data_IF_599434458869
#
_entry.id   IF_599434458869
#
_cell.length_a   1.000
_cell.length_b   1.000
_cell.length_c   1.000
_cell.angle_alpha   90.00
_cell.angle_beta   90.00
_cell.angle_gamma   90.00
#
_symmetry.space_group_name_H-M   'P 1'
#
loop_
_entity.id
_entity.type
_entity.pdbx_description
1 polymer ?
#
# COMPACT_ATOMS: atom_id res chain seq x y z
N UNK A 1 -12.41 17.93 -1.85
CA UNK A 1 -12.39 17.26 -1.69
C UNK A 1 -11.49 16.23 -0.85
N UNK A 2 -10.98 15.70 0.17
CA UNK A 2 -9.82 14.96 0.99
C UNK A 2 -9.65 14.13 -0.12
N UNK A 3 -8.01 13.89 0.31
CA UNK A 3 -7.44 12.60 0.02
C UNK A 3 -7.97 11.27 0.79
N UNK A 4 -8.38 11.21 1.68
CA UNK A 4 -8.73 10.22 2.84
C UNK A 4 -10.34 10.18 2.37
N UNK A 5 -11.05 11.58 1.90
CA UNK A 5 -12.48 10.82 1.23
C UNK A 5 -12.32 10.46 0.33
N UNK A 6 -11.42 10.44 -1.01
CA UNK A 6 -11.29 9.74 -2.20
C UNK A 6 -10.99 8.16 -2.12
N UNK A 7 -10.10 8.56 -1.16
CA UNK A 7 -9.36 6.56 -0.92
C UNK A 7 -11.04 6.19 -0.55
N UNK A 8 -11.68 6.78 0.74
CA UNK A 8 -12.98 5.93 0.61
C UNK A 8 -13.69 5.52 -0.21
N UNK A 9 -13.66 6.69 -1.32
CA UNK A 9 -14.96 6.03 -2.29
C UNK A 9 -14.56 5.14 -3.32
N UNK A 10 -13.06 5.20 -3.07
CA UNK A 10 -12.10 3.87 -4.15
C UNK A 10 -12.89 2.71 -3.67
N UNK A 11 -12.47 2.62 -1.98
CA UNK A 11 -13.24 1.18 -1.18
C UNK A 11 -14.52 0.75 -1.82
N UNK A 12 -15.21 2.35 -1.23
CA UNK A 12 -16.97 1.79 -1.51
C UNK A 12 -17.20 1.43 -2.95
N UNK A 13 -16.71 1.64 -3.84
CA UNK A 13 -16.97 1.31 -5.06
C UNK A 13 -15.90 0.20 -5.99
N UNK A 14 -15.06 -0.67 -4.63
CA UNK A 14 -14.26 -1.75 -5.08
C UNK A 14 -13.47 -1.53 -6.64
N UNK A 15 -13.00 0.00 -6.39
CA UNK A 15 -12.31 0.52 -7.77
C UNK A 15 -10.65 0.76 -7.60
N UNK A 16 -10.01 -0.60 -6.56
CA UNK A 16 -8.85 -0.64 -6.13
C UNK A 16 -7.72 -0.84 -7.39
N UNK A 17 -8.04 -1.90 -8.24
CA UNK A 17 -7.25 -2.57 -9.29
C UNK A 17 -7.96 -2.05 -10.64
N UNK A 18 -8.65 -0.65 -10.61
CA UNK A 18 -8.83 -0.33 -11.54
C UNK A 18 -7.66 1.11 -11.65
N UNK A 19 -8.14 2.07 -10.50
CA UNK A 19 -7.29 3.12 -10.24
C UNK A 19 -5.35 2.76 -10.05
N UNK A 20 -5.56 1.59 -9.05
CA UNK A 20 -3.81 1.45 -9.59
C UNK A 20 -3.62 0.10 -9.89
N UNK A 21 -2.87 -0.04 -11.19
CA UNK A 21 -2.06 -0.77 -11.59
C UNK A 21 -0.83 -1.35 -10.62
N UNK A 22 -0.92 -2.57 -9.72
CA UNK A 22 0.69 -2.68 -8.81
C UNK A 22 0.82 -3.91 -10.11
N UNK A 23 0.32 -4.58 -10.46
CA UNK A 23 0.71 -6.08 -11.01
C UNK A 23 2.37 -6.32 -11.15
N UNK A 24 3.02 -5.36 -11.40
CA UNK A 24 4.20 -5.24 -11.78
C UNK A 24 5.44 -5.05 -10.20
N UNK A 25 4.66 -4.32 -9.32
CA UNK A 25 5.39 -3.98 -8.44
C UNK A 25 5.54 -5.01 -7.01
N UNK A 26 6.78 -4.31 -6.49
CA UNK A 26 7.17 -5.91 -4.98
C UNK A 26 6.52 -5.25 -3.78
N UNK A 27 5.83 -5.15 -3.00
CA UNK A 27 5.78 -5.02 -1.79
C UNK A 27 7.08 -4.90 -1.02
N UNK A 28 8.16 -5.72 -1.54
CA UNK A 28 9.25 -6.38 -0.48
C UNK A 28 10.25 -4.84 -0.88
N UNK A 29 9.93 -4.10 -1.96
CA UNK A 29 10.68 -2.83 -2.85
C UNK A 29 10.65 -1.42 -1.55
N UNK A 30 9.58 -2.07 -0.84
CA UNK A 30 9.57 -0.63 0.19
C UNK A 30 9.71 -0.88 1.67
N UNK A 31 9.74 -2.38 1.61
CA UNK A 31 10.55 -2.93 3.30
C UNK A 31 10.64 -4.27 2.97
N UNK A 32 12.02 -4.62 3.37
CA UNK A 32 12.38 -5.75 3.50
C UNK A 32 11.99 -7.25 3.77
N UNK A 33 11.12 -6.80 5.14
CA UNK A 33 10.40 -7.93 5.61
C UNK A 33 8.78 -7.83 4.66
N UNK A 34 8.33 -7.67 4.16
CA UNK A 34 7.38 -7.53 3.44
C UNK A 34 6.84 -8.68 2.50
N UNK A 35 5.46 -8.82 2.40
CA UNK A 35 5.52 -10.15 1.82
C UNK A 35 4.51 -9.83 0.73
N UNK A 36 5.11 -10.48 -0.39
CA UNK A 36 3.90 -10.61 -2.29
C UNK A 36 3.03 -11.63 -1.86
N UNK A 37 2.54 -12.35 -0.71
CA UNK A 37 2.17 -13.90 -1.19
C UNK A 37 1.54 -13.65 0.24
N UNK A 38 0.25 -14.07 0.26
CA UNK A 38 -0.71 -14.48 1.33
C UNK A 38 -0.58 -15.83 1.37
N UNK A 39 -0.78 -16.22 2.82
CA UNK A 39 -0.88 -17.53 2.89
C UNK A 39 -2.48 -18.09 3.33
N UNK A 40 -2.81 -18.46 2.44
CA UNK A 40 -4.36 -19.36 2.72
C UNK A 40 -4.22 -20.56 2.34
N UNK A 41 -5.04 -21.19 3.39
CA UNK A 41 -4.83 -22.50 3.67
C UNK A 41 -3.49 -23.23 3.89
N UNK A 42 -3.06 -23.04 4.46
CA UNK A 42 -0.97 -22.90 4.70
C UNK A 42 -0.64 -23.37 3.00
N UNK A 43 -1.43 -22.83 2.01
CA UNK A 43 -0.85 -22.21 0.48
C UNK A 43 -0.63 -20.57 0.53
N UNK A 44 0.75 -20.75 -0.34
CA UNK A 44 1.23 -19.35 -1.13
C UNK A 44 0.57 -19.11 -1.67
N UNK A 45 -0.10 -18.07 -2.20
CA UNK A 45 -0.66 -17.23 -2.90
C UNK A 45 0.24 -15.86 -3.35
N UNK A 46 0.66 -15.91 -4.54
CA UNK A 46 0.62 -14.29 -5.05
C UNK A 46 -0.38 -13.19 -4.87
N UNK A 47 -0.38 -12.03 -4.30
CA UNK A 47 -1.09 -10.80 -3.98
C UNK A 47 -1.76 -10.58 -5.88
N UNK A 48 -2.69 -10.75 -5.51
CA UNK A 48 -3.68 -9.93 -6.53
C UNK A 48 -3.13 -8.40 -7.10
N UNK A 49 -3.32 -7.75 -8.10
CA UNK A 49 -3.70 -6.56 -8.13
C UNK A 49 -4.25 -5.74 -7.97
N UNK A 50 -5.60 -6.00 -7.43
CA UNK A 50 -7.06 -5.75 -6.14
C UNK A 50 -6.05 -5.14 -4.81
N UNK A 51 -5.82 -7.07 -4.20
CA UNK A 51 -5.03 -6.75 -3.11
C UNK A 51 -3.91 -5.77 -2.58
N UNK A 52 -2.93 -5.59 -3.84
CA UNK A 52 -1.82 -4.87 -3.73
C UNK A 52 -2.18 -3.47 -3.45
N UNK A 53 -3.27 -3.25 -4.14
CA UNK A 53 -3.91 -1.51 -4.61
C UNK A 53 -4.21 -1.45 -3.21
N UNK A 54 -5.53 -2.54 -2.76
CA UNK A 54 -6.12 -1.85 -1.63
C UNK A 54 -4.63 -1.70 -0.16
N UNK A 55 -4.08 -2.45 -0.17
CA UNK A 55 -2.91 -2.48 0.69
C UNK A 55 -2.35 -1.22 0.21
N UNK A 56 -1.77 -0.82 -1.11
CA UNK A 56 -0.81 0.50 -1.23
C UNK A 56 -1.62 1.72 -0.94
N UNK A 57 -3.56 2.07 -1.14
CA UNK A 57 -4.15 2.91 -0.62
C UNK A 57 -4.92 3.07 1.01
N UNK A 58 -3.82 2.32 1.85
CA UNK A 58 -4.28 1.82 3.20
C UNK A 58 -2.61 2.21 3.66
N UNK A 59 -1.53 2.30 3.09
CA UNK A 59 -0.41 2.88 3.20
C UNK A 59 -0.35 4.63 2.84
N UNK A 60 -1.38 4.78 1.54
CA UNK A 60 -1.54 6.09 1.08
C UNK A 60 -1.78 6.91 2.43
N UNK A 61 -2.83 6.06 2.89
CA UNK A 61 -3.95 7.10 3.71
C UNK A 61 -2.62 7.18 5.50
N UNK A 62 -2.37 6.15 5.76
CA UNK A 62 -1.09 6.37 6.24
C UNK A 62 -0.07 7.47 6.08
N UNK A 63 0.67 7.35 5.28
CA UNK A 63 1.36 8.15 5.24
C UNK A 63 1.05 10.01 5.52
N UNK A 64 -0.56 9.80 4.69
CA UNK A 64 -1.19 11.24 4.91
C UNK A 64 -1.65 11.82 6.13
N UNK A 65 -2.04 10.97 6.82
CA UNK A 65 -2.39 11.11 8.63
C UNK A 65 -0.84 11.54 9.17
N UNK A 66 0.35 10.71 8.89
CA UNK A 66 1.12 10.89 9.48
C UNK A 66 1.85 12.20 8.97
N UNK A 67 2.07 12.82 7.76
CA UNK A 67 2.43 14.03 7.20
C UNK A 67 2.14 14.81 8.06
N UNK A 68 1.12 15.39 8.65
CA UNK A 68 0.16 16.60 9.41
C UNK A 68 1.42 16.82 10.28
N UNK A 69 2.29 15.85 10.88
CA UNK A 69 3.49 16.19 11.59
C UNK A 69 4.97 15.30 11.40
N UNK A 70 5.53 16.05 10.06
CA UNK A 70 6.06 15.39 9.18
C UNK A 70 7.21 14.35 9.90
N UNK A 71 7.75 14.61 10.64
CA UNK A 71 8.48 13.92 11.69
C UNK A 71 8.06 13.00 11.65
N UNK A 72 7.21 12.60 12.10
CA UNK A 72 5.95 11.32 12.07
C UNK A 72 6.75 10.00 10.81
N UNK A 73 6.37 10.64 9.84
CA UNK A 73 6.95 9.51 8.88
C UNK A 73 8.03 9.22 8.87
N UNK A 74 9.53 9.43 9.63
CA UNK A 74 10.68 9.02 9.84
C UNK A 74 10.09 7.86 11.48
N UNK A 75 9.72 8.20 12.03
CA UNK A 75 9.61 7.43 13.11
C UNK A 75 9.66 5.84 12.78
N UNK A 76 10.03 4.94 13.82
CA UNK A 76 10.29 3.67 13.81
C UNK A 76 9.46 2.78 15.23
N UNK A 77 9.01 1.90 15.48
CA UNK A 77 9.12 1.00 16.09
C UNK A 77 9.91 0.59 17.18
N UNK A 78 9.98 -0.08 18.61
CA UNK A 78 10.94 -0.31 19.40
C UNK A 78 11.71 -1.66 18.66
N UNK A 79 10.71 -2.26 17.90
CA UNK A 79 11.33 -3.65 17.45
C UNK A 79 11.66 -3.47 16.14
N UNK A 80 12.32 -2.15 15.87
CA UNK A 80 12.99 -1.86 14.17
C UNK A 80 12.28 -1.74 13.52
N UNK A 81 11.21 -2.04 13.58
CA UNK A 81 10.02 -1.81 12.36
C UNK A 81 9.35 -0.52 12.20
N UNK A 82 8.81 -0.51 10.35
CA UNK A 82 8.14 1.34 10.10
C UNK A 82 7.35 1.42 11.49
N UNK A 83 6.45 2.98 11.02
CA UNK A 83 5.46 3.16 11.75
C UNK A 83 4.27 3.03 10.42
N UNK A 84 4.77 3.30 9.08
CA UNK A 84 3.81 3.20 8.16
C UNK A 84 3.98 2.49 7.76
N UNK A 85 2.36 1.73 8.40
CA UNK A 85 2.32 -0.10 8.11
C UNK A 85 1.12 -0.17 8.15
N UNK A 86 0.23 -1.00 7.40
CA UNK A 86 -1.20 -1.44 7.69
C UNK A 86 -1.06 -2.83 7.48
N UNK A 87 -2.22 -3.36 8.05
CA UNK A 87 -2.45 -4.89 8.56
C UNK A 87 -3.74 -5.03 7.54
N UNK A 88 -3.48 -6.34 7.36
CA UNK A 88 -4.06 -6.99 5.90
C UNK A 88 -4.34 -8.40 6.41
N UNK A 89 -5.69 -8.62 6.47
CA UNK A 89 -6.25 -9.99 6.76
C UNK A 89 -6.71 -10.67 5.03
N UNK A 90 -6.19 -10.31 4.31
CA UNK A 90 -7.09 -10.54 2.79
C UNK A 90 -8.46 -9.90 2.80
N UNK A 91 -9.00 -10.01 1.75
CA UNK A 91 -10.17 -9.70 1.39
C UNK A 91 -11.13 -10.42 1.82
N UNK A 92 -12.44 -9.45 2.04
CA UNK A 92 -14.07 -10.74 2.77
C UNK A 92 -13.89 -11.81 1.45
N UNK A 93 -13.83 -11.63 0.11
CA UNK A 93 -14.33 -12.21 -0.96
C UNK A 93 -14.41 -14.12 -0.76
N UNK A 94 -13.41 -14.32 0.29
CA UNK A 94 -13.82 -16.42 0.59
C UNK A 94 -13.89 -16.54 1.78
N UNK A 95 -14.68 -17.13 2.63
CA UNK A 95 -14.58 -17.75 3.92
C UNK A 95 -13.32 -18.49 4.12
N UNK A 96 -12.10 -18.73 3.61
CA UNK A 96 -10.91 -19.10 3.84
C UNK A 96 -10.21 -18.67 4.87
N UNK A 97 -9.87 -19.38 5.58
CA UNK A 97 -8.69 -18.86 6.52
C UNK A 97 -7.65 -18.77 5.77
N UNK A 98 -6.96 -17.45 5.86
CA UNK A 98 -6.21 -16.39 5.76
C UNK A 98 -5.48 -15.67 6.92
N UNK A 99 -3.66 -16.45 6.75
CA UNK A 99 -2.98 -15.40 7.67
C UNK A 99 -2.62 -13.96 7.58
N UNK A 100 -3.21 -13.16 8.31
CA UNK A 100 -2.90 -12.04 8.48
C UNK A 100 -1.41 -11.72 8.15
N UNK A 101 -0.53 -10.25 7.86
CA UNK A 101 -0.20 -9.68 7.60
C UNK A 101 0.36 -8.49 7.53
N UNK A 102 1.35 -7.68 8.10
CA UNK A 102 1.91 -6.39 8.09
C UNK A 102 2.66 -5.98 6.86
N UNK A 103 2.48 -5.27 6.31
CA UNK A 103 3.11 -4.59 5.41
C UNK A 103 3.40 -3.27 5.29
N UNK A 104 4.53 -2.82 5.26
CA UNK A 104 5.34 -1.35 6.00
C UNK A 104 5.67 -1.03 4.91
N UNK A 105 5.73 0.23 4.65
CA UNK A 105 6.94 1.30 4.47
C UNK A 105 8.33 1.94 5.37
N UNK A 106 9.59 1.61 4.85
CA UNK A 106 10.38 2.17 5.99
C UNK A 106 10.46 3.74 5.08
N UNK A 107 10.84 4.68 6.43
CA UNK A 107 11.03 6.11 6.36
C UNK A 107 11.67 6.26 4.85
N UNK A 108 13.18 5.78 4.58
CA UNK A 108 13.81 5.81 2.82
C UNK A 108 13.30 5.57 1.58
N UNK A 109 12.04 4.69 1.95
CA UNK A 109 11.45 4.44 0.55
C UNK A 109 9.77 4.76 0.14
N UNK A 110 9.36 6.21 1.13
CA UNK A 110 8.39 6.67 1.00
C UNK A 110 8.07 7.11 0.01
N UNK A 111 9.33 8.11 -0.66
CA UNK A 111 9.22 8.57 -1.67
C UNK A 111 9.22 7.89 -3.47
N UNK A 112 9.87 6.41 -2.81
CA UNK A 112 9.98 5.36 -3.79
C UNK A 112 8.49 5.21 -3.90
N UNK A 113 7.95 4.58 -2.97
CA UNK A 113 6.51 4.41 -3.02
C UNK A 113 5.68 4.92 -3.63
N UNK A 114 5.32 6.52 -3.17
CA UNK A 114 4.84 7.37 -3.74
C UNK A 114 5.07 7.69 -5.38
N UNK A 115 6.41 7.94 -5.66
CA UNK A 115 6.15 7.66 -7.58
C UNK A 115 5.89 6.45 -7.73
N UNK A 116 6.37 5.32 -7.74
CA UNK A 116 5.49 4.21 -7.90
C UNK A 116 3.63 4.06 -8.28
N UNK A 117 3.02 4.59 -6.97
CA UNK A 117 1.99 5.19 -7.11
C UNK A 117 1.80 5.87 -8.51
N UNK A 118 2.51 7.04 -8.46
CA UNK A 118 1.86 7.81 -9.48
C UNK A 118 1.95 7.54 -11.14
N UNK A 119 3.21 6.65 -11.16
CA UNK A 119 3.21 6.04 -12.10
C UNK A 119 2.43 4.62 -12.83
N UNK A 120 1.92 3.94 -11.32
CA UNK A 120 0.74 2.87 -11.87
C UNK A 120 -0.73 3.48 -12.40
N UNK A 121 -0.97 4.71 -11.61
CA UNK A 121 -2.14 5.59 -13.04
C UNK A 121 -2.05 5.70 -14.20
N UNK A 122 -0.63 5.33 -14.70
CA UNK A 122 -0.33 5.11 -16.26
C UNK A 122 -1.00 6.95 -16.75
N UNK A 123 -0.88 7.77 -15.89
CA UNK A 123 -1.13 9.24 -16.21
C UNK A 123 0.15 9.82 -16.60
N UNK A 124 0.54 10.56 -18.03
CA UNK A 124 1.83 10.59 -18.61
C UNK A 124 2.18 12.44 -17.94
N UNK A 125 0.67 13.25 -17.90
CA UNK A 125 1.28 14.65 -17.40
C UNK A 125 1.09 14.41 -15.29
N UNK A 126 0.58 13.13 -15.05
CA UNK A 126 0.84 13.32 -13.52
C UNK A 126 2.22 12.76 -13.40
N UNK A 127 2.78 12.26 -13.85
CA UNK A 127 3.96 11.39 -14.17
C UNK A 127 5.30 12.33 -14.48
N UNK A 128 4.89 13.37 -15.04
CA UNK A 128 5.42 14.54 -15.44
C UNK A 128 5.45 15.65 -14.16
N UNK A 129 4.57 15.83 -13.48
CA UNK A 129 4.36 16.42 -12.53
C UNK A 129 5.32 15.45 -11.05
N UNK A 130 5.39 14.25 -11.02
CA UNK A 130 6.69 13.76 -10.12
C UNK A 130 8.12 13.76 -10.54
N UNK A 131 8.22 14.80 -11.54
CA UNK A 131 9.44 15.27 -11.78
C UNK A 131 10.82 16.48 -11.15
N UNK A 132 9.65 17.11 -10.43
CA UNK A 132 9.03 18.61 -10.11
C UNK A 132 10.03 18.66 -8.96
#
# INVERSE_FOLDING_TARGET
MSLGAVVRLIFLYKLEGIILDLRAYRLRAYYHENKDTLLIKNRKQNLSNYAKAHIALNLLWTIRNRAYHWENLLKIQPNNRPRITTYFTGLKDNDRAKMPMNISVEPSKIVLFLDDLIKSIGNKDLENLSSL
#
